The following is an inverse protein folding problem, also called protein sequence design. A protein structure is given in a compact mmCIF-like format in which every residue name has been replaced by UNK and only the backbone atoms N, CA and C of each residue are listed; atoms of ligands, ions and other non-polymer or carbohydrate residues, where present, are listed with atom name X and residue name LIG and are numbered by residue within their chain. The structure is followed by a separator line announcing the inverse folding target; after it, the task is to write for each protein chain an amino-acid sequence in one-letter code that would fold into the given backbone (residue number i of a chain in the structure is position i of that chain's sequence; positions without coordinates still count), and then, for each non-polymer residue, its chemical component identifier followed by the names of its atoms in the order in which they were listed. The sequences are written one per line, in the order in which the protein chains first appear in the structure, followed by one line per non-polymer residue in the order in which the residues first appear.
data_IF_190194894474
#
_entry.id   IF_190194894474
#
_cell.length_a   1.000
_cell.length_b   1.000
_cell.length_c   1.000
_cell.angle_alpha   90.00
_cell.angle_beta   90.00
_cell.angle_gamma   90.00
#
_symmetry.space_group_name_H-M   'P 1'
#
loop_
_entity.id
_entity.type
_entity.pdbx_description
1 polymer ?
#
# COMPACT_ATOMS: atom_id res chain seq x y z
N UNK A 1 -9.31 -9.34 -28.11
CA UNK A 1 -9.16 -7.93 -28.10
C UNK A 1 -9.55 -7.57 -26.49
N UNK A 2 -8.03 -7.39 -25.33
CA UNK A 2 -8.85 -6.83 -24.44
C UNK A 2 -8.92 -5.12 -24.35
N UNK A 3 -10.18 -4.22 -24.16
CA UNK A 3 -10.71 -3.40 -24.04
C UNK A 3 -11.36 -3.40 -23.07
N UNK A 4 -10.86 -1.96 -22.03
CA UNK A 4 -11.53 -1.63 -21.11
C UNK A 4 -12.34 -0.65 -20.81
N UNK A 5 -13.66 -0.40 -20.58
CA UNK A 5 -15.24 0.32 -20.45
C UNK A 5 -14.78 1.22 -19.96
N UNK A 6 -13.84 2.48 -20.48
CA UNK A 6 -13.49 3.75 -19.97
C UNK A 6 -13.86 4.85 -21.12
N UNK A 7 -14.92 5.80 -21.08
CA UNK A 7 -15.37 6.33 -21.75
C UNK A 7 -14.36 7.13 -22.61
N UNK A 8 -14.77 8.39 -23.15
CA UNK A 8 -14.35 9.55 -24.13
C UNK A 8 -12.78 9.45 -23.81
N UNK A 9 -11.86 8.58 -24.57
CA UNK A 9 -10.56 8.78 -24.60
C UNK A 9 -9.91 8.03 -25.81
N UNK A 10 -8.89 8.90 -26.51
CA UNK A 10 -8.79 8.37 -28.02
C UNK A 10 -7.75 7.20 -28.56
N UNK A 11 -7.70 6.66 -27.26
CA UNK A 11 -6.90 4.82 -27.06
C UNK A 11 -7.49 4.17 -26.18
N UNK A 12 -8.05 2.64 -26.20
CA UNK A 12 -8.07 1.82 -25.16
C UNK A 12 -7.58 1.73 -24.47
N UNK A 13 -7.26 1.80 -22.72
CA UNK A 13 -6.47 1.69 -21.46
C UNK A 13 -6.79 -0.14 -22.61
N UNK A 14 -4.85 -0.66 -22.04
CA UNK A 14 -5.03 -2.46 -22.58
C UNK A 14 -4.89 -3.11 -20.79
N UNK A 15 -4.15 -2.58 -20.51
CA UNK A 15 -3.76 -3.31 -19.26
C UNK A 15 -3.06 -2.44 -18.20
N UNK A 16 -3.39 -2.74 -16.98
CA UNK A 16 -3.19 -2.11 -15.84
C UNK A 16 -2.39 -2.53 -14.67
N UNK A 17 -1.58 -1.96 -13.71
CA UNK A 17 -1.02 -2.39 -12.87
C UNK A 17 -0.92 -1.55 -11.11
N UNK A 18 -1.49 -2.16 -10.66
CA UNK A 18 -2.22 -1.16 -9.61
C UNK A 18 -1.71 -2.01 -7.91
N UNK A 19 -1.01 -0.38 -7.23
CA UNK A 19 0.26 -0.84 -6.55
C UNK A 19 -0.59 -1.08 -4.94
N UNK A 20 -0.24 -1.98 -3.59
CA UNK A 20 -0.59 -1.80 -2.71
C UNK A 20 -0.31 -0.14 -2.16
N UNK A 21 -1.63 0.48 -1.22
CA UNK A 21 -1.69 1.66 -0.57
C UNK A 21 -2.65 2.05 0.37
N UNK A 22 -1.54 2.36 1.19
CA UNK A 22 -1.85 2.88 2.60
C UNK A 22 -2.48 4.34 2.39
N UNK A 23 -1.79 5.21 2.65
CA UNK A 23 -1.56 6.74 2.30
C UNK A 23 -0.48 6.76 1.90
N UNK A 24 -0.36 8.32 1.30
CA UNK A 24 0.33 9.11 0.46
C UNK A 24 0.24 10.66 1.59
N UNK A 25 1.65 10.90 1.63
CA UNK A 25 2.25 11.94 2.08
C UNK A 25 2.61 13.20 1.67
N UNK A 26 2.21 14.59 2.02
CA UNK A 26 2.44 15.55 1.27
C UNK A 26 4.23 15.93 1.16
N UNK A 27 4.82 16.67 0.15
CA UNK A 27 5.84 16.78 0.08
C UNK A 27 6.51 17.12 1.44
N UNK A 28 5.82 18.55 1.49
CA UNK A 28 5.64 19.01 2.93
C UNK A 28 6.54 18.44 4.10
N UNK A 29 6.35 16.93 4.25
CA UNK A 29 6.70 16.51 5.47
C UNK A 29 8.75 15.81 5.04
N UNK A 30 9.29 16.32 4.37
CA UNK A 30 10.41 16.67 4.12
C UNK A 30 11.50 17.48 4.81
N UNK A 31 10.47 18.91 4.67
CA UNK A 31 11.00 20.26 5.36
C UNK A 31 10.63 19.92 6.83
N UNK A 32 9.17 19.74 7.01
CA UNK A 32 8.92 19.95 8.69
C UNK A 32 8.82 18.63 9.13
N UNK A 33 9.33 17.79 9.22
CA UNK A 33 9.57 16.55 9.84
C UNK A 33 10.88 15.76 9.86
N UNK A 34 11.55 15.68 8.29
CA UNK A 34 12.65 14.95 8.14
C UNK A 34 13.63 16.03 8.22
N UNK A 35 14.04 17.25 7.60
CA UNK A 35 14.97 17.84 7.93
C UNK A 35 14.83 18.85 9.18
N UNK A 36 13.64 19.56 9.74
CA UNK A 36 13.29 19.94 10.89
C UNK A 36 13.56 19.52 12.10
N UNK A 37 13.08 18.05 12.32
CA UNK A 37 13.40 17.27 13.73
C UNK A 37 14.20 16.34 13.17
N UNK A 38 14.70 15.44 12.20
CA UNK A 38 15.84 14.44 12.02
C UNK A 38 16.86 14.88 11.74
N UNK A 39 17.20 16.48 11.07
CA UNK A 39 18.67 16.60 9.89
C UNK A 39 18.72 15.86 9.09
N UNK A 40 17.57 15.10 7.85
CA UNK A 40 17.30 14.49 7.10
C UNK A 40 17.33 14.89 5.72
N UNK A 41 18.42 15.74 5.44
CA UNK A 41 17.90 16.08 3.79
C UNK A 41 17.91 14.94 2.53
N UNK A 42 16.29 15.82 2.16
CA UNK A 42 15.48 14.80 0.96
C UNK A 42 16.89 14.57 -0.04
N UNK A 43 17.86 15.59 -0.62
CA UNK A 43 18.43 15.11 -1.84
C UNK A 43 19.84 13.93 -0.87
N UNK A 44 20.07 13.48 -0.24
CA UNK A 44 20.96 12.72 0.52
C UNK A 44 20.22 11.46 0.69
N UNK A 45 18.62 11.07 0.73
CA UNK A 45 18.22 9.79 0.33
C UNK A 45 18.33 9.03 -0.84
N UNK A 46 18.72 7.96 -0.17
CA UNK A 46 18.88 7.19 -1.89
C UNK A 46 17.64 5.87 -1.88
N UNK A 47 17.16 5.54 -0.64
CA UNK A 47 15.88 4.81 -0.87
C UNK A 47 14.93 5.42 0.41
N UNK A 48 13.48 5.18 0.39
CA UNK A 48 12.66 5.20 1.38
C UNK A 48 12.07 4.09 0.89
N UNK A 49 11.47 3.02 2.22
CA UNK A 49 9.88 2.42 2.65
C UNK A 49 9.12 2.49 3.56
N UNK A 50 8.40 1.60 3.52
CA UNK A 50 7.31 2.13 4.82
C UNK A 50 7.05 0.21 5.19
N UNK A 51 7.59 -0.18 6.31
CA UNK A 51 7.34 -1.37 6.98
C UNK A 51 7.09 -1.15 8.25
N UNK A 52 5.57 -0.97 9.14
CA UNK A 52 5.95 -0.93 10.66
C UNK A 52 6.48 0.65 10.95
N UNK A 53 7.49 1.17 10.39
CA UNK A 53 7.99 2.71 10.55
C UNK A 53 8.78 3.35 9.06
N UNK A 54 8.75 3.93 8.69
CA UNK A 54 8.98 4.75 7.64
C UNK A 54 10.27 5.23 7.67
N UNK A 55 11.19 4.18 6.77
CA UNK A 55 12.64 3.21 6.71
C UNK A 55 12.87 5.00 5.54
N UNK A 56 14.12 5.28 6.15
CA UNK A 56 15.08 6.00 4.99
C UNK A 56 16.54 5.58 5.16
N UNK A 57 17.09 5.94 3.81
CA UNK A 57 18.62 5.17 3.81
C UNK A 57 19.31 6.00 3.29
N UNK A 58 20.26 6.49 3.64
CA UNK A 58 21.10 7.80 3.13
C UNK A 58 22.08 7.24 2.44
N UNK A 59 22.74 8.38 1.56
CA UNK A 59 24.34 8.22 1.23
C UNK A 59 25.43 7.93 1.51
N UNK A 60 25.62 8.49 2.63
CA UNK A 60 26.35 8.29 3.74
C UNK A 60 26.51 6.98 4.63
N UNK A 61 25.56 5.99 4.03
CA UNK A 61 24.94 4.63 4.19
C UNK A 61 24.16 4.52 5.91
N UNK A 62 23.57 5.66 6.48
CA UNK A 62 23.16 5.64 7.18
C UNK A 62 21.62 5.26 7.59
N UNK A 63 20.91 4.73 8.27
CA UNK A 63 19.52 4.50 8.03
C UNK A 63 18.68 4.77 9.34
N UNK A 64 17.78 5.30 9.37
CA UNK A 64 16.77 6.19 10.04
C UNK A 64 15.44 5.42 9.75
N UNK A 65 15.25 5.19 11.21
CA UNK A 65 13.26 4.36 11.33
C UNK A 65 12.69 5.60 12.11
N UNK A 66 11.75 6.21 11.32
CA UNK A 66 10.64 7.13 11.97
C UNK A 66 9.26 6.41 12.08
N UNK A 67 8.67 7.01 13.62
CA UNK A 67 7.29 6.45 14.05
C UNK A 67 6.14 6.64 12.34
N UNK A 68 5.52 6.19 12.14
CA UNK A 68 4.47 6.36 10.99
C UNK A 68 3.66 7.52 11.69
N UNK A 69 3.09 7.34 12.56
CA UNK A 69 2.27 8.33 14.01
C UNK A 69 3.10 9.80 13.56
N UNK A 70 3.95 10.14 13.70
CA UNK A 70 5.03 11.59 13.52
C UNK A 70 4.22 11.43 12.32
N UNK A 71 4.76 11.04 11.01
CA UNK A 71 4.43 10.83 9.61
C UNK A 71 2.56 11.60 9.42
N UNK A 72 2.07 10.83 10.45
CA UNK A 72 0.29 10.78 10.12
C UNK A 72 0.02 12.69 9.77
N UNK A 73 0.29 13.44 10.29
CA UNK A 73 -0.25 14.79 10.27
C UNK A 73 0.13 15.60 8.63
N UNK A 74 0.95 14.89 8.00
CA UNK A 74 0.71 14.72 6.44
C UNK A 74 0.52 14.10 5.32
N UNK A 75 -0.18 13.34 5.88
CA UNK A 75 -1.49 12.15 5.32
C UNK A 75 -2.31 13.17 4.46
N UNK A 76 -2.27 12.97 3.21
CA UNK A 76 -2.89 13.60 2.17
C UNK A 76 -4.31 13.72 2.33
N UNK A 77 -5.21 14.73 2.65
CA UNK A 77 -6.55 14.69 3.04
C UNK A 77 -7.86 13.63 2.28
N UNK A 78 -7.14 13.40 1.01
CA UNK A 78 -8.02 11.86 0.10
C UNK A 78 -7.58 10.70 0.90
N UNK A 79 -6.31 10.58 1.23
CA UNK A 79 -5.98 9.29 1.85
C UNK A 79 -6.80 9.01 3.34
N UNK A 80 -7.71 9.95 3.58
CA UNK A 80 -8.34 9.61 5.39
C UNK A 80 -9.78 9.46 4.42
N UNK A 81 -10.26 9.14 3.41
CA UNK A 81 -11.60 8.69 2.82
C UNK A 81 -11.21 7.58 2.02
N UNK A 82 -10.19 7.30 1.19
CA UNK A 82 -10.15 6.17 -0.03
C UNK A 82 -10.58 5.26 0.93
N UNK A 83 -11.31 3.99 0.26
CA UNK A 83 -11.79 2.57 0.84
C UNK A 83 -10.59 1.41 0.77
N UNK A 84 -9.85 2.04 -0.68
CA UNK A 84 -9.03 0.77 -1.51
C UNK A 84 -7.57 0.78 -0.89
N UNK A 85 -7.09 -0.46 -0.24
CA UNK A 85 -5.79 -0.46 -0.13
C UNK A 85 -5.40 -1.58 -0.99
N UNK A 86 -6.12 -2.69 -1.86
CA UNK A 86 -5.88 -3.95 -2.53
C UNK A 86 -5.65 -3.33 -4.37
N UNK A 87 -5.65 -1.81 -4.46
CA UNK A 87 -5.96 -1.66 -5.66
C UNK A 87 -7.23 -1.98 -6.39
N UNK A 88 -8.18 -3.04 -6.04
CA UNK A 88 -9.22 -3.99 -6.38
C UNK A 88 -9.74 -3.39 -8.09
N UNK A 89 -8.96 -2.56 -8.66
CA UNK A 89 -9.83 -2.21 -9.95
C UNK A 89 -8.50 -2.62 -10.84
N UNK A 90 -7.18 -3.27 -10.86
CA UNK A 90 -6.03 -3.64 -11.53
C UNK A 90 -6.65 -4.89 -12.08
N UNK A 91 -5.40 -5.15 -13.06
CA UNK A 91 -5.25 -6.12 -14.02
C UNK A 91 -4.54 -6.90 -12.73
N UNK A 92 -3.27 -6.91 -12.63
CA UNK A 92 -2.68 -7.24 -11.06
C UNK A 92 -2.50 -6.13 -10.48
N UNK A 93 -3.21 -6.63 -8.95
CA UNK A 93 -2.35 -5.73 -8.06
C UNK A 93 -1.25 -5.95 -7.64
N UNK A 94 -0.48 -5.59 -7.04
CA UNK A 94 1.36 -5.78 -6.21
C UNK A 94 1.82 -4.89 -5.78
N UNK A 95 2.41 -5.27 -4.31
CA UNK A 95 2.68 -4.79 -3.01
C UNK A 95 4.14 -4.89 -2.32
N UNK A 96 4.53 -4.66 -1.48
CA UNK A 96 5.55 -5.67 -0.57
C UNK A 96 4.98 -5.47 0.57
N UNK A 97 3.96 -6.36 1.21
CA UNK A 97 4.04 -6.59 2.26
C UNK A 97 4.51 -8.32 2.77
N UNK A 98 4.52 -8.53 3.85
CA UNK A 98 4.79 -10.18 4.05
C UNK A 98 5.96 -9.75 5.01
N UNK A 99 6.74 -10.95 5.32
CA UNK A 99 7.87 -11.09 5.87
C UNK A 99 8.87 -11.03 5.00
N UNK A 100 9.01 -11.62 4.04
CA UNK A 100 10.42 -11.44 3.38
C UNK A 100 10.13 -10.44 2.53
N UNK A 101 11.19 -9.59 2.56
CA UNK A 101 11.49 -8.23 1.19
C UNK A 101 11.74 -8.93 0.06
N UNK A 102 12.16 -10.10 -0.25
CA UNK A 102 12.56 -10.62 -1.82
C UNK A 102 11.27 -10.80 -2.65
N UNK A 103 9.94 -10.67 -2.04
CA UNK A 103 8.78 -11.26 -2.63
C UNK A 103 7.92 -9.65 -2.32
N UNK A 104 7.20 -9.67 -3.74
CA UNK A 104 6.29 -9.24 -3.82
C UNK A 104 4.57 -9.90 -3.96
N UNK A 105 3.88 -9.48 -3.11
CA UNK A 105 2.46 -10.14 -2.82
C UNK A 105 2.14 -9.60 -4.54
N UNK A 106 1.45 -10.23 -5.36
CA UNK A 106 0.52 -10.09 -6.75
C UNK A 106 -0.26 -10.96 -6.31
N UNK A 107 -1.78 -9.95 -6.49
CA UNK A 107 -3.06 -10.68 -6.71
C UNK A 107 -3.83 -10.11 -8.16
N UNK A 108 -3.48 -11.44 -8.79
CA UNK A 108 -4.00 -11.62 -10.31
C UNK A 108 -5.54 -11.46 -10.36
N UNK A 109 -6.17 -10.27 -11.02
CA UNK A 109 -7.72 -10.20 -11.07
C UNK A 109 -8.26 -10.37 -12.41
N UNK A 110 -8.04 -10.24 -13.39
CA UNK A 110 -8.55 -10.06 -14.77
C UNK A 110 -8.04 -10.98 -15.67
N UNK A 111 -8.80 -11.60 -16.50
CA UNK A 111 -8.18 -12.62 -17.71
C UNK A 111 -6.70 -12.11 -18.35
N UNK A 112 -6.53 -11.34 -18.73
CA UNK A 112 -5.67 -10.54 -19.19
C UNK A 112 -4.67 -10.06 -18.15
N UNK A 113 -4.66 -10.36 -16.88
CA UNK A 113 -3.41 -10.53 -15.63
C UNK A 113 -3.17 -11.70 -15.72
N UNK A 114 -4.27 -12.92 -15.66
CA UNK A 114 -3.71 -14.15 -15.41
C UNK A 114 -3.02 -14.65 -16.92
N UNK A 115 -2.83 -14.30 -18.08
CA UNK A 115 -1.89 -14.46 -19.53
C UNK A 115 -1.08 -13.40 -19.19
N UNK A 116 -0.88 -12.28 -18.80
CA UNK A 116 0.36 -12.04 -18.79
C UNK A 116 1.36 -12.28 -17.77
N UNK A 117 0.84 -12.61 -16.34
CA UNK A 117 1.82 -13.53 -15.27
C UNK A 117 1.96 -14.51 -15.58
N UNK A 118 0.98 -15.38 -16.37
CA UNK A 118 1.46 -16.70 -16.53
C UNK A 118 2.42 -17.05 -17.77
N UNK A 119 2.26 -15.72 -18.53
CA UNK A 119 3.48 -15.88 -20.05
C UNK A 119 5.10 -14.87 -19.06
N UNK A 120 4.83 -14.05 -18.15
CA UNK A 120 6.08 -14.20 -17.41
C UNK A 120 6.91 -14.83 -16.69
N UNK A 121 5.79 -15.76 -16.16
CA UNK A 121 6.21 -17.41 -15.41
C UNK A 121 6.85 -18.38 -16.41
N UNK A 122 6.15 -18.19 -17.48
CA UNK A 122 6.46 -19.40 -18.79
C UNK A 122 8.22 -18.68 -19.62
N UNK A 123 8.54 -17.75 -19.70
CA UNK A 123 9.30 -17.32 -19.60
C UNK A 123 10.63 -16.91 -19.02
N UNK A 124 10.88 -17.14 -17.85
CA UNK A 124 11.41 -16.81 -16.94
C UNK A 124 11.68 -15.68 -16.13
N UNK A 125 10.87 -14.79 -16.64
CA UNK A 125 10.74 -13.11 -16.22
C UNK A 125 10.72 -12.92 -14.45
N UNK A 126 9.73 -13.49 -14.19
CA UNK A 126 9.23 -14.09 -12.78
C UNK A 126 9.35 -15.27 -12.20
N UNK A 127 9.65 -15.44 -10.75
CA UNK A 127 9.45 -16.72 -10.38
C UNK A 127 8.04 -16.47 -9.39
N UNK A 128 7.20 -17.71 -9.29
CA UNK A 128 5.88 -17.34 -8.49
C UNK A 128 5.97 -18.24 -7.51
N UNK A 129 5.40 -18.09 -6.41
CA UNK A 129 4.43 -19.11 -5.18
C UNK A 129 3.56 -18.91 -4.70
N UNK A 130 2.64 -19.92 -3.98
CA UNK A 130 1.59 -19.40 -3.46
C UNK A 130 1.17 -18.56 -2.64
N UNK A 131 0.77 -17.48 -2.65
CA UNK A 131 0.55 -16.39 -1.60
C UNK A 131 0.55 -16.73 -0.48
N UNK A 132 -0.38 -17.73 -0.03
CA UNK A 132 -1.00 -18.90 1.16
C UNK A 132 0.01 -19.42 2.02
N UNK A 133 1.43 -19.54 1.09
CA UNK A 133 2.21 -19.58 1.93
C UNK A 133 3.25 -18.78 2.97
N UNK A 134 2.72 -17.40 2.79
CA UNK A 134 3.32 -16.17 3.49
C UNK A 134 1.38 -15.58 4.10
N UNK A 135 2.09 -16.43 5.41
CA UNK A 135 0.36 -15.79 6.23
C UNK A 135 0.66 -14.99 6.62
N UNK A 136 1.64 -14.40 6.89
CA UNK A 136 1.73 -12.64 7.33
C UNK A 136 1.28 -12.05 6.18
N UNK A 137 1.54 -12.10 5.40
CA UNK A 137 1.40 -11.33 3.97
C UNK A 137 -0.39 -11.20 3.53
N UNK A 138 -1.17 -12.53 3.72
CA UNK A 138 -2.48 -12.87 3.95
C UNK A 138 -2.97 -11.77 4.95
N UNK A 139 -2.40 -11.78 6.19
CA UNK A 139 -3.48 -11.79 7.30
C UNK A 139 -3.24 -9.87 7.23
N UNK A 140 -1.96 -9.30 6.36
CA UNK A 140 -1.94 -7.96 6.45
C UNK A 140 -2.59 -7.68 5.27
N UNK A 141 -2.68 -8.21 4.52
CA UNK A 141 -3.79 -7.61 3.33
C UNK A 141 -5.27 -7.57 3.74
N UNK A 142 -5.45 -8.77 4.13
CA UNK A 142 -7.05 -8.67 4.51
C UNK A 142 -7.41 -7.50 5.95
N UNK A 143 -6.39 -7.25 7.19
CA UNK A 143 -6.67 -5.99 7.59
C UNK A 143 -6.28 -4.90 7.30
N UNK A 144 -5.59 -4.26 6.18
CA UNK A 144 -5.10 -3.28 5.67
C UNK A 144 -6.43 -3.06 4.58
N UNK A 145 -7.26 -4.04 3.98
CA UNK A 145 -7.82 -3.97 3.44
C UNK A 145 -9.32 -3.42 3.95
N UNK A 146 -9.43 -4.03 5.35
CA UNK A 146 -10.71 -3.26 6.11
C UNK A 146 -10.44 -2.19 7.32
N UNK A 147 -9.37 -1.57 7.40
CA UNK A 147 -8.71 -0.45 7.91
C UNK A 147 -9.22 0.37 6.56
N UNK A 148 -8.78 -0.01 5.42
CA UNK A 148 -8.73 1.05 4.52
C UNK A 148 -10.56 1.48 4.25
N UNK A 149 -10.93 0.57 3.92
CA UNK A 149 -12.92 -0.20 3.72
C UNK A 149 -13.71 1.02 4.64
N UNK A 150 -13.25 1.23 6.37
CA UNK A 150 -13.92 1.62 7.70
C UNK A 150 -13.55 3.87 7.14
N UNK A 151 -12.30 3.66 6.50
CA UNK A 151 -12.37 5.57 6.11
C UNK A 151 -13.53 5.58 5.65
N UNK A 152 -14.33 4.68 4.63
CA UNK A 152 -15.27 5.34 4.05
C UNK A 152 -15.89 6.22 4.48
N UNK A 153 -16.25 7.20 3.99
CA UNK A 153 -17.61 8.33 4.81
C UNK A 153 -18.95 7.51 4.61
N UNK A 154 -19.59 7.43 6.21
CA UNK A 154 -21.31 6.91 6.02
C UNK A 154 -22.32 7.78 4.86
N UNK A 155 -21.62 8.76 4.41
CA UNK A 155 -22.70 9.80 3.91
C UNK A 155 -22.30 9.14 1.73
N UNK A 156 -21.23 8.63 1.96
CA UNK A 156 -20.93 8.09 0.74
C UNK A 156 -21.85 6.89 0.22
N UNK A 157 -21.70 6.25 -1.40
CA UNK A 157 -21.84 5.22 -1.41
C UNK A 157 -21.81 4.06 -0.48
N UNK A 158 -22.49 2.77 -0.18
CA UNK A 158 -22.08 2.70 0.76
C UNK A 158 -21.46 0.75 0.07
N UNK A 159 -21.43 0.88 -1.01
CA UNK A 159 -20.87 -0.93 -2.00
C UNK A 159 -19.29 -1.04 -1.28
N UNK A 160 -18.02 0.26 -0.97
CA UNK A 160 -17.31 -0.16 -0.02
C UNK A 160 -17.18 -0.72 1.67
N UNK A 161 -18.17 -0.83 1.83
CA UNK A 161 -18.60 -0.90 3.80
C UNK A 161 -19.21 -2.12 3.04
N UNK A 162 -19.77 -2.46 2.52
CA UNK A 162 -20.62 -4.15 2.32
C UNK A 162 -19.34 -5.40 2.87
N UNK A 163 -19.82 -6.18 3.49
CA UNK A 163 -19.26 -7.18 4.65
C UNK A 163 -18.13 -6.84 5.32
N UNK A 164 -17.70 -5.30 5.62
CA UNK A 164 -16.69 -5.25 6.80
C UNK A 164 -16.77 -5.48 7.83
N UNK A 165 -16.22 -5.82 8.47
CA UNK A 165 -16.36 -6.59 9.88
C UNK A 165 -16.27 -4.98 10.56
N UNK A 166 -17.23 -4.77 11.97
CA UNK A 166 -17.12 -3.62 13.31
C UNK A 166 -15.66 -3.69 13.72
N UNK A 167 -15.03 -2.75 13.82
CA UNK A 167 -13.73 -2.51 14.77
C UNK A 167 -13.53 -3.25 15.91
N UNK A 168 -13.14 -4.02 16.00
CA UNK A 168 -12.79 -4.85 17.16
C UNK A 168 -12.90 -3.69 18.53
N UNK A 169 -13.72 -3.90 19.85
CA UNK A 169 -13.16 -3.13 20.83
C UNK A 169 -11.97 -3.02 20.88
N UNK A 170 -11.28 -2.13 21.73
CA UNK A 170 -9.93 -2.34 22.46
C UNK A 170 -10.47 -2.60 23.72
N UNK A 171 -9.64 -3.66 23.97
CA UNK A 171 -9.27 -3.65 25.55
C UNK A 171 -9.13 -2.47 26.25
N UNK A 172 -10.09 -2.67 27.21
CA UNK A 172 -9.71 -1.86 28.09
C UNK A 172 -8.38 -1.44 28.56
N UNK A 173 -7.12 -0.09 28.77
CA UNK A 173 -6.31 0.03 28.96
C UNK A 173 -4.90 -1.10 28.94
N UNK A 174 -4.41 -0.67 28.09
CA UNK A 174 -2.54 -0.90 28.35
C UNK A 174 -1.87 0.67 27.64
N UNK A 175 -2.08 1.59 29.23
CA UNK A 175 -1.14 2.87 28.79
C UNK A 175 0.37 2.70 28.03
N UNK A 176 0.68 3.44 26.70
CA UNK A 176 1.44 3.30 25.90
C UNK A 176 2.65 3.32 26.75
N UNK A 177 3.44 1.81 26.70
CA UNK A 177 4.79 2.33 27.53
C UNK A 177 5.81 3.45 26.93
N UNK A 178 6.73 4.05 27.84
CA UNK A 178 7.02 5.30 27.37
C UNK A 178 8.31 5.12 26.91
N UNK A 179 8.92 5.65 25.85
CA UNK A 179 10.20 5.94 25.35
C UNK A 179 9.80 5.65 23.85
#
# INVERSE_FOLDING_TARGET
MWKRKVGKIGKPFLFNIGLLCSKTFDDAIFEELFLAKYGLKKEEMVKMNIKGAFQIWMKDGSFHEIDLKECHQWTREGCKTCPDFAAEHADISTGGIGEDNAWTLCVVRTDLGVEVMNRMIADGSVIARPAETDATAMKLLKLLSTVSRRRWPATANPAPLVGVPPPKKKADGTTPAPH
#
